data_IF_911617966844
#
_entry.id   IF_911617966844
#
_cell.length_a   1.000
_cell.length_b   1.000
_cell.length_c   1.000
_cell.angle_alpha   90.00
_cell.angle_beta   90.00
_cell.angle_gamma   90.00
#
_symmetry.space_group_name_H-M   'P 1'
#
loop_
_entity.id
_entity.type
_entity.pdbx_description
1 polymer ?
#
# COMPACT_ATOMS: atom_id res chain seq x y z
N UNK A 1 -13.89 18.74 5.88
CA UNK A 1 -14.39 18.53 4.53
C UNK A 1 -13.73 17.22 3.46
N UNK A 2 -12.96 17.22 3.63
CA UNK A 2 -12.58 15.54 2.21
C UNK A 2 -13.69 14.31 2.70
N UNK A 3 -13.69 13.97 4.10
CA UNK A 3 -14.14 12.87 4.37
C UNK A 3 -16.06 12.99 4.50
N UNK A 4 -16.59 14.08 4.24
CA UNK A 4 -18.00 14.85 3.98
C UNK A 4 -18.23 14.87 2.52
N UNK A 5 -17.38 15.00 1.44
CA UNK A 5 -17.08 15.03 0.48
C UNK A 5 -17.23 13.66 -0.30
N UNK A 6 -16.23 12.78 0.54
CA UNK A 6 -16.26 11.08 0.22
C UNK A 6 -17.61 10.47 0.57
N UNK A 7 -18.25 10.71 1.61
CA UNK A 7 -19.43 10.06 2.04
C UNK A 7 -20.57 11.11 0.94
N UNK A 8 -20.58 11.97 0.93
CA UNK A 8 -21.87 12.44 0.11
C UNK A 8 -21.59 12.22 -1.55
N UNK A 9 -20.40 11.64 -2.59
CA UNK A 9 -20.37 11.13 -3.63
C UNK A 9 -19.88 9.83 -3.22
N UNK A 10 -20.50 8.65 -2.08
CA UNK A 10 -20.55 7.47 -1.64
C UNK A 10 -19.19 6.82 -2.11
N UNK A 11 -17.95 7.42 -2.15
CA UNK A 11 -16.56 7.13 -2.61
C UNK A 11 -16.07 6.24 -1.60
N UNK A 12 -14.88 5.05 -2.22
CA UNK A 12 -14.62 4.14 -1.27
C UNK A 12 -13.92 4.34 0.12
N UNK A 13 -13.55 5.31 -0.10
CA UNK A 13 -12.55 5.37 1.17
C UNK A 13 -11.84 7.03 0.91
N UNK A 14 -11.48 7.69 1.91
CA UNK A 14 -10.35 9.22 1.87
C UNK A 14 -9.06 8.57 2.12
N UNK A 15 -8.08 8.75 0.99
CA UNK A 15 -6.30 8.41 1.64
C UNK A 15 -6.19 9.86 2.27
N UNK A 16 -5.06 9.70 3.22
CA UNK A 16 -4.19 10.31 3.79
C UNK A 16 -3.08 9.84 4.00
N UNK A 17 -2.07 10.79 3.28
CA UNK A 17 -0.85 10.81 2.93
C UNK A 17 -0.11 11.43 3.90
N UNK A 18 0.52 11.32 5.09
CA UNK A 18 1.03 12.10 6.40
C UNK A 18 2.42 12.67 6.03
N UNK A 19 2.61 13.04 4.86
CA UNK A 19 4.29 13.74 4.16
C UNK A 19 3.89 14.57 5.01
N UNK A 20 4.10 15.87 5.89
CA UNK A 20 4.82 16.74 6.27
C UNK A 20 3.77 16.44 7.73
N UNK A 21 3.87 15.67 8.72
CA UNK A 21 3.26 14.95 9.94
C UNK A 21 4.99 14.03 9.96
N UNK A 22 5.96 14.72 11.08
CA UNK A 22 7.26 13.78 11.48
C UNK A 22 8.17 14.83 12.09
N UNK A 23 9.26 14.52 12.30
CA UNK A 23 10.41 14.93 12.48
C UNK A 23 11.75 15.67 12.28
N UNK A 24 12.21 16.12 12.66
CA UNK A 24 13.56 16.65 11.68
C UNK A 24 14.80 16.32 12.73
N UNK A 25 14.81 16.16 14.15
CA UNK A 25 15.76 15.27 14.86
C UNK A 25 15.11 14.68 15.93
N UNK A 26 15.87 13.60 16.50
CA UNK A 26 15.38 12.24 17.27
C UNK A 26 15.46 13.45 18.55
N UNK A 27 16.80 14.30 18.69
CA UNK A 27 17.07 14.75 20.31
C UNK A 27 15.73 15.98 20.59
N UNK A 28 14.82 15.89 21.54
CA UNK A 28 13.74 16.90 21.27
C UNK A 28 12.80 16.29 21.08
N UNK A 29 12.38 15.36 20.37
CA UNK A 29 11.26 15.13 19.88
C UNK A 29 10.32 14.30 20.74
N UNK A 30 9.45 14.94 21.06
CA UNK A 30 8.06 14.26 21.75
C UNK A 30 7.52 12.82 20.76
N UNK A 31 7.69 11.81 20.64
CA UNK A 31 7.06 10.81 20.03
C UNK A 31 5.88 10.57 20.01
N UNK A 32 5.43 10.35 21.63
CA UNK A 32 4.30 9.85 22.27
C UNK A 32 3.38 11.35 21.41
N UNK A 33 3.50 12.65 21.43
CA UNK A 33 2.61 13.35 21.45
C UNK A 33 2.45 13.81 20.39
N UNK A 34 3.49 13.30 19.04
CA UNK A 34 3.30 13.08 17.95
C UNK A 34 2.29 12.15 17.12
N UNK A 35 2.59 11.44 17.47
CA UNK A 35 1.45 9.88 17.41
C UNK A 35 0.05 10.69 17.78
N UNK A 36 0.07 10.83 19.15
CA UNK A 36 -1.55 11.37 19.84
C UNK A 36 -1.87 11.88 19.13
N UNK A 37 -1.22 13.45 18.24
CA UNK A 37 -2.03 14.44 17.91
C UNK A 37 -2.55 13.92 16.67
N UNK A 38 -1.63 13.08 16.04
CA UNK A 38 -2.54 12.86 15.00
C UNK A 38 -3.31 11.88 14.51
N UNK A 39 -3.20 10.88 15.61
CA UNK A 39 -4.65 9.90 15.71
C UNK A 39 -5.72 10.36 16.33
N UNK A 40 -5.29 11.43 17.31
CA UNK A 40 -7.10 12.01 17.99
C UNK A 40 -7.38 12.97 16.58
N UNK A 41 -6.54 13.39 15.79
CA UNK A 41 -7.21 14.38 14.59
C UNK A 41 -7.67 13.58 13.81
N UNK A 42 -7.48 12.36 13.43
CA UNK A 42 -8.24 11.42 12.38
C UNK A 42 -9.27 11.11 12.98
N UNK A 43 -9.13 10.68 14.22
CA UNK A 43 -10.46 9.86 14.89
C UNK A 43 -11.56 11.34 15.10
N UNK A 44 -11.02 12.48 15.55
CA UNK A 44 -11.61 13.01 15.37
C UNK A 44 -12.60 13.77 14.33
N UNK A 45 -12.27 13.79 13.11
CA UNK A 45 -12.50 13.67 11.58
C UNK A 45 -13.19 12.77 11.33
N UNK A 46 -13.10 11.77 11.97
CA UNK A 46 -14.03 10.17 11.16
C UNK A 46 -15.01 10.52 12.18
N UNK A 47 -15.12 10.82 13.77
CA UNK A 47 -16.38 10.61 14.48
C UNK A 47 -17.37 11.49 14.15
N UNK A 48 -17.13 13.07 13.38
CA UNK A 48 -18.04 14.36 12.78
C UNK A 48 -18.44 13.74 11.34
N UNK A 49 -17.93 12.37 10.96
CA UNK A 49 -18.09 12.33 9.75
C UNK A 49 -18.82 10.26 9.97
N UNK A 50 -19.73 9.58 10.95
CA UNK A 50 -19.47 8.47 10.84
C UNK A 50 -19.55 7.40 9.73
N UNK A 51 -19.36 6.32 9.89
CA UNK A 51 -18.66 5.20 8.68
C UNK A 51 -18.32 5.38 7.32
N UNK A 52 -17.50 6.75 7.42
CA UNK A 52 -16.42 6.69 6.37
C UNK A 52 -15.30 5.78 6.78
N UNK A 53 -14.53 5.17 5.55
CA UNK A 53 -13.04 4.77 5.83
C UNK A 53 -12.29 5.55 4.99
N UNK A 54 -11.02 5.58 5.81
CA UNK A 54 -9.91 5.88 5.60
C UNK A 54 -8.55 5.41 5.45
N UNK A 55 -7.98 5.33 4.45
CA UNK A 55 -6.67 4.66 4.22
C UNK A 55 -5.49 5.50 3.95
N UNK A 56 -4.82 5.13 5.12
CA UNK A 56 -3.07 5.81 5.77
C UNK A 56 -2.17 5.41 4.45
N UNK A 57 -1.06 6.36 4.12
CA UNK A 57 -0.34 5.75 3.39
C UNK A 57 0.80 6.25 3.73
N UNK A 58 1.98 5.26 3.92
CA UNK A 58 3.08 4.93 5.15
C UNK A 58 3.66 5.92 3.60
N UNK A 59 4.92 6.78 4.29
CA UNK A 59 5.96 6.44 3.46
C UNK A 59 7.21 7.15 4.33
N UNK A 60 8.61 6.46 4.51
CA UNK A 60 9.42 6.52 5.59
C UNK A 60 9.95 7.84 5.82
N UNK A 61 10.40 8.84 4.57
CA UNK A 61 11.13 10.21 4.56
C UNK A 61 10.56 10.92 3.38
N UNK A 62 10.89 12.24 3.38
CA UNK A 62 10.54 13.47 2.50
C UNK A 62 9.10 13.60 2.32
N UNK A 63 8.65 15.16 2.34
CA UNK A 63 9.42 15.53 2.33
C UNK A 63 10.05 16.34 3.70
N UNK A 64 9.55 15.26 5.06
CA UNK A 64 10.38 15.63 5.96
C UNK A 64 11.77 14.48 6.13
N UNK A 65 12.45 14.84 6.75
CA UNK A 65 13.92 13.64 6.97
C UNK A 65 13.22 12.37 7.63
N UNK A 66 11.89 12.34 8.47
CA UNK A 66 11.46 11.61 9.24
C UNK A 66 10.34 12.07 9.25
N UNK A 67 9.44 11.07 8.39
CA UNK A 67 7.58 10.63 8.42
C UNK A 67 7.14 10.19 9.70
N UNK A 68 6.00 10.36 10.28
CA UNK A 68 5.10 9.83 11.64
C UNK A 68 5.07 8.40 10.81
N UNK A 69 4.99 8.18 9.98
CA UNK A 69 4.60 6.35 9.85
C UNK A 69 5.32 5.67 8.76
N UNK A 70 6.40 5.65 9.02
CA UNK A 70 7.34 5.13 8.19
C UNK A 70 7.47 3.38 7.45
N UNK A 71 7.29 2.87 8.00
CA UNK A 71 7.13 0.81 7.92
C UNK A 71 5.43 0.71 7.52
N UNK A 72 5.57 -0.57 6.86
CA UNK A 72 4.02 -1.23 6.81
C UNK A 72 3.69 -1.42 8.27
N UNK A 73 4.39 -1.81 9.49
CA UNK A 73 3.91 -2.24 10.74
C UNK A 73 3.56 -0.91 11.55
N UNK A 74 4.02 0.56 11.06
CA UNK A 74 3.92 1.76 11.62
C UNK A 74 2.27 2.17 11.46
N UNK A 75 2.33 1.76 9.74
CA UNK A 75 0.35 1.80 9.26
C UNK A 75 -0.07 1.34 9.61
N UNK A 76 0.08 -0.19 9.97
CA UNK A 76 -0.67 -1.37 10.52
C UNK A 76 -1.16 -0.93 12.14
N UNK A 77 -0.25 -0.66 12.61
CA UNK A 77 -0.44 -0.12 14.23
C UNK A 77 -1.32 1.57 14.26
N UNK A 78 -1.13 2.22 13.43
CA UNK A 78 -1.71 3.32 13.13
C UNK A 78 -3.33 3.34 13.52
N UNK A 79 -3.83 2.36 12.29
CA UNK A 79 -4.79 1.77 12.11
C UNK A 79 -5.68 1.47 13.35
N UNK A 80 -5.29 0.36 13.94
CA UNK A 80 -5.24 0.16 15.16
C UNK A 80 -5.40 1.24 16.38
N UNK A 81 -4.59 2.32 16.63
CA UNK A 81 -4.50 3.15 17.30
C UNK A 81 -5.51 4.58 17.51
N UNK A 82 -6.14 4.70 15.99
CA UNK A 82 -7.12 5.44 15.38
C UNK A 82 -8.32 4.83 15.58
N UNK A 83 -8.09 3.82 15.63
CA UNK A 83 -9.71 2.92 15.54
C UNK A 83 -9.94 2.72 17.23
N UNK A 84 -8.94 2.57 18.13
CA UNK A 84 -9.33 2.61 19.39
C UNK A 84 -9.70 3.94 19.89
N UNK A 85 -9.58 5.13 18.98
CA UNK A 85 -9.50 6.38 19.49
C UNK A 85 -11.26 7.08 19.08
N UNK A 86 -11.58 6.08 18.45
CA UNK A 86 -13.04 6.61 18.09
C UNK A 86 -14.02 6.12 19.04
N UNK A 87 -14.81 7.58 19.12
CA UNK A 87 -16.15 7.93 20.06
C UNK A 87 -17.45 8.12 19.85
N UNK A 88 -17.89 7.91 18.39
CA UNK A 88 -18.84 7.55 17.91
C UNK A 88 -19.81 6.41 18.18
N UNK A 89 -20.77 6.64 18.79
CA UNK A 89 -21.24 5.21 18.53
C UNK A 89 -21.66 4.21 17.13
N UNK A 90 -21.67 5.27 15.99
CA UNK A 90 -22.17 4.31 14.72
C UNK A 90 -20.89 3.74 14.30
N UNK A 91 -19.55 4.41 14.75
CA UNK A 91 -17.96 3.65 14.36
C UNK A 91 -17.96 2.61 15.19
N UNK A 92 -18.30 2.97 16.27
CA UNK A 92 -18.04 1.84 16.91
C UNK A 92 -18.99 0.38 16.92
N UNK A 93 -19.88 0.74 16.30
CA UNK A 93 -20.83 -0.52 16.17
C UNK A 93 -20.81 -0.83 15.08
N UNK A 94 -20.33 -0.34 14.35
CA UNK A 94 -19.10 -1.11 13.50
C UNK A 94 -18.01 -1.62 13.31
N UNK A 95 -17.41 -1.48 14.16
CA UNK A 95 -16.18 -2.07 14.82
C UNK A 95 -16.43 -3.04 15.24
N UNK A 96 -17.77 -3.09 16.25
CA UNK A 96 -18.11 -4.78 16.89
C UNK A 96 -18.60 -5.78 15.87
N UNK A 97 -19.27 -5.36 14.76
CA UNK A 97 -19.52 -6.08 13.73
C UNK A 97 -18.32 -6.62 12.93
N UNK A 98 -17.28 -6.26 13.11
CA UNK A 98 -16.14 -6.72 12.27
C UNK A 98 -15.22 -5.58 11.38
N UNK A 99 -16.53 -4.52 10.98
CA UNK A 99 -15.96 -3.75 9.75
C UNK A 99 -14.57 -3.02 10.57
N UNK A 100 -13.72 -2.94 9.02
CA UNK A 100 -12.89 -2.18 9.65
C UNK A 100 -13.00 -0.74 8.84
N UNK A 101 -12.46 0.35 9.71
CA UNK A 101 -12.49 1.60 9.08
C UNK A 101 -11.47 2.38 8.83
N UNK A 102 -10.40 1.63 9.41
CA UNK A 102 -9.14 2.13 9.03
C UNK A 102 -8.49 0.87 8.30
N UNK A 103 -7.73 1.79 6.93
CA UNK A 103 -6.70 0.48 6.34
C UNK A 103 -5.30 1.62 5.75
N UNK A 104 -4.68 0.84 5.26
CA UNK A 104 -3.87 1.23 4.45
C UNK A 104 -3.77 1.05 2.68
N UNK A 105 -2.97 2.47 2.18
CA UNK A 105 -3.33 2.35 0.72
C UNK A 105 -1.26 2.34 0.41
N UNK A 106 -1.02 1.26 0.48
CA UNK A 106 0.55 1.27 0.32
C UNK A 106 1.14 1.62 -1.35
N UNK A 107 2.09 2.28 -1.04
CA UNK A 107 2.67 3.07 -2.42
C UNK A 107 3.87 1.96 -2.68
N UNK A 108 4.25 1.42 -3.92
CA UNK A 108 5.21 0.31 -3.95
C UNK A 108 6.64 1.34 -4.47
N UNK A 109 6.74 2.68 -4.09
CA UNK A 109 7.85 3.77 -4.35
C UNK A 109 8.02 4.22 -2.89
N UNK A 110 7.28 3.76 -1.53
CA UNK A 110 7.71 4.08 -0.24
C UNK A 110 7.95 3.13 -0.01
N UNK A 111 7.29 2.00 -0.41
CA UNK A 111 7.81 1.03 0.35
C UNK A 111 9.42 0.51 -0.49
N UNK A 112 9.77 1.02 -1.00
CA UNK A 112 11.28 1.02 -1.48
C UNK A 112 12.16 1.95 -1.01
N UNK A 113 11.38 2.93 -0.88
CA UNK A 113 12.11 3.47 -0.27
C UNK A 113 12.51 3.32 1.24
N UNK A 114 11.56 2.84 2.02
CA UNK A 114 11.83 2.14 3.23
C UNK A 114 12.38 0.77 3.48
N UNK A 115 13.26 0.36 2.25
CA UNK A 115 13.88 -0.86 1.93
C UNK A 115 12.83 -2.49 2.76
N UNK A 116 11.58 -1.71 2.24
CA UNK A 116 11.04 -3.43 2.32
C UNK A 116 9.92 -4.15 0.86
N UNK A 117 9.74 -5.30 1.75
CA UNK A 117 9.50 -5.60 0.15
C UNK A 117 7.84 -5.59 -0.35
N UNK A 118 7.98 -5.35 -1.19
CA UNK A 118 6.20 -5.10 -1.78
C UNK A 118 5.19 -6.20 -2.24
N UNK A 119 5.63 -7.56 -2.25
CA UNK A 119 4.85 -8.36 -2.19
C UNK A 119 4.40 -8.99 -0.59
N UNK A 120 5.77 -8.92 -0.03
CA UNK A 120 5.27 -8.87 1.79
C UNK A 120 5.07 -7.61 2.33
N UNK A 121 4.24 -6.86 2.44
CA UNK A 121 3.71 -5.56 2.80
C UNK A 121 2.21 -6.09 2.39
N UNK A 122 2.01 -5.96 0.74
CA UNK A 122 0.85 -6.27 0.40
C UNK A 122 -0.23 -6.87 1.13
N UNK A 123 0.99 -8.52 1.21
CA UNK A 123 0.34 -10.03 2.33
C UNK A 123 0.27 -9.44 3.55
N UNK A 124 0.93 -8.55 4.13
CA UNK A 124 0.98 -8.63 5.50
C UNK A 124 -0.11 -7.31 5.54
N UNK A 125 -0.43 -6.83 4.99
CA UNK A 125 -1.80 -5.68 4.75
C UNK A 125 -2.86 -6.55 4.65
N UNK A 126 -2.89 -7.04 3.80
CA UNK A 126 -4.39 -8.13 3.24
C UNK A 126 -4.51 -9.12 4.61
N UNK A 127 -3.09 -9.62 5.07
CA UNK A 127 -3.44 -10.91 6.44
C UNK A 127 -4.61 -10.01 7.24
N UNK A 128 -3.83 -9.15 7.89
CA UNK A 128 -4.70 -7.90 9.04
C UNK A 128 -5.64 -7.50 8.26
N UNK A 129 -6.36 -7.59 7.36
CA UNK A 129 -7.58 -6.88 7.01
C UNK A 129 -7.51 -5.46 6.52
N UNK A 130 -5.97 -5.09 6.38
CA UNK A 130 -5.65 -3.49 6.17
C UNK A 130 -5.35 -2.75 4.76
N UNK A 131 -5.66 -4.06 4.07
CA UNK A 131 -4.98 -3.05 2.49
C UNK A 131 -6.67 -2.87 1.86
N UNK A 132 -6.53 -1.65 2.21
CA UNK A 132 -7.96 -0.85 1.24
C UNK A 132 -7.67 -0.26 -0.58
N UNK A 133 -6.50 0.01 -0.49
CA UNK A 133 -5.87 0.45 -2.21
C UNK A 133 -4.59 0.12 -2.18
N UNK A 134 -4.01 0.11 -3.35
CA UNK A 134 -2.54 0.32 -3.90
C UNK A 134 -2.34 1.32 -4.59
N UNK A 135 -1.33 1.85 -4.39
CA UNK A 135 -0.57 2.34 -5.00
C UNK A 135 0.65 2.37 -5.92
N UNK A 136 1.11 2.53 -7.22
CA UNK A 136 1.93 1.22 -8.14
C UNK A 136 2.48 2.61 -9.14
N UNK A 137 3.76 2.41 -8.72
CA UNK A 137 4.34 3.11 -9.77
C UNK A 137 5.88 2.41 -9.55
N UNK A 138 7.37 2.90 -10.10
CA UNK A 138 8.51 2.10 -9.78
C UNK A 138 9.67 3.07 -8.75
N UNK A 139 10.27 2.42 -8.43
CA UNK A 139 11.16 3.17 -7.60
C UNK A 139 12.64 2.31 -6.93
N UNK A 140 14.10 3.02 -7.31
CA UNK A 140 14.90 2.35 -6.70
C UNK A 140 14.79 2.13 -5.52
N UNK A 141 15.30 1.25 -4.96
CA UNK A 141 15.56 0.64 -3.50
C UNK A 141 16.14 2.01 -2.95
N UNK A 142 15.64 2.45 -2.07
CA UNK A 142 16.65 3.54 -1.00
C UNK A 142 16.58 5.03 -1.82
N UNK A 143 16.15 5.09 -2.93
CA UNK A 143 16.34 6.64 -2.98
C UNK A 143 15.11 7.22 -2.98
N UNK A 144 15.10 8.81 -3.15
CA UNK A 144 14.27 9.48 -2.98
C UNK A 144 12.57 9.29 -3.89
N UNK A 145 12.01 10.02 -3.79
CA UNK A 145 10.43 9.55 -4.23
C UNK A 145 10.77 10.38 -6.10
N UNK A 146 10.32 9.38 -6.70
CA UNK A 146 10.34 9.55 -8.26
C UNK A 146 9.57 9.14 -8.73
N UNK A 147 8.55 8.37 -8.28
CA UNK A 147 6.97 7.98 -9.20
C UNK A 147 7.49 7.76 -10.82
N UNK A 148 8.02 6.69 -10.80
CA UNK A 148 8.59 6.38 -12.25
C UNK A 148 7.77 5.49 -12.66
N UNK A 149 7.12 5.24 -14.05
CA UNK A 149 6.15 4.10 -14.36
C UNK A 149 6.26 2.91 -14.14
N UNK A 150 5.42 2.68 -13.51
CA UNK A 150 5.07 0.81 -13.52
C UNK A 150 6.02 -0.05 -14.43
N UNK A 151 6.75 -0.53 -13.37
CA UNK A 151 7.89 -1.76 -13.94
C UNK A 151 9.27 -1.31 -14.85
N UNK A 152 9.61 0.09 -15.47
CA UNK A 152 10.62 1.07 -15.29
C UNK A 152 11.69 0.44 -14.69
N UNK A 153 11.48 -0.10 -13.61
CA UNK A 153 12.81 -0.10 -12.76
C UNK A 153 12.12 -1.04 -11.54
N UNK A 154 12.61 -2.35 -11.57
CA UNK A 154 12.21 -3.46 -11.12
C UNK A 154 10.82 -4.18 -11.56
N UNK A 155 10.64 -4.17 -12.64
CA UNK A 155 9.76 -5.31 -13.51
C UNK A 155 9.47 -6.73 -12.60
N UNK A 156 10.16 -7.11 -12.22
CA UNK A 156 9.93 -8.24 -11.27
C UNK A 156 9.48 -8.25 -9.37
N UNK A 157 9.52 -6.80 -9.34
CA UNK A 157 9.77 -6.28 -8.01
C UNK A 157 7.54 -6.40 -8.19
N UNK A 158 7.48 -5.91 -9.51
CA UNK A 158 5.61 -5.05 -9.52
C UNK A 158 4.85 -6.58 -9.89
N UNK A 159 5.66 -7.45 -10.64
CA UNK A 159 5.07 -8.72 -10.85
C UNK A 159 5.11 -9.72 -9.95
N UNK A 160 5.50 -9.82 -9.07
CA UNK A 160 5.83 -10.37 -7.84
C UNK A 160 4.87 -9.68 -6.41
N UNK A 161 4.86 -8.78 -6.56
CA UNK A 161 3.31 -7.82 -5.91
C UNK A 161 2.29 -8.29 -6.67
N UNK A 162 1.93 -8.34 -7.92
CA UNK A 162 0.48 -8.67 -8.56
C UNK A 162 0.55 -9.90 -7.95
N UNK A 163 1.43 -10.59 -8.08
CA UNK A 163 0.71 -12.08 -7.70
C UNK A 163 0.79 -12.51 -6.66
N UNK A 164 1.30 -11.24 -5.44
CA UNK A 164 0.97 -11.52 -4.17
C UNK A 164 -0.27 -11.36 -3.62
N UNK A 165 -0.64 -10.26 -4.66
CA UNK A 165 -1.87 -9.15 -4.15
C UNK A 165 -3.11 -10.68 -5.25
N UNK A 166 -2.99 -10.74 -5.82
CA UNK A 166 -4.11 -12.00 -7.03
C UNK A 166 -4.09 -13.69 -5.64
N UNK A 167 -2.96 -14.01 -5.32
CA UNK A 167 -3.03 -15.08 -3.69
C UNK A 167 -3.93 -14.55 -3.31
N UNK A 168 -3.68 -13.30 -2.30
CA UNK A 168 -4.55 -12.90 -1.36
C UNK A 168 -5.93 -12.72 -1.81
N UNK A 169 -6.09 -13.12 -2.99
CA UNK A 169 -7.69 -12.13 -3.46
C UNK A 169 -8.23 -10.76 -3.77
N UNK A 170 -7.15 -9.83 -3.43
CA UNK A 170 -7.20 -8.36 -3.92
C UNK A 170 -8.14 -8.22 -5.39
N UNK A 171 -9.47 -7.57 -5.44
CA UNK A 171 -9.77 -7.37 -6.20
C UNK A 171 -10.93 -5.79 -5.71
N UNK A 172 -9.69 -4.91 -5.46
CA UNK A 172 -9.88 -3.48 -5.11
C UNK A 172 -8.93 -2.74 -6.20
N UNK A 173 -9.18 -1.25 -6.51
CA UNK A 173 -8.83 -0.81 -7.53
C UNK A 173 -6.99 -0.64 -7.15
N UNK A 174 -6.32 -0.26 -8.26
CA UNK A 174 -4.73 -0.65 -8.60
C UNK A 174 -5.01 1.24 -8.87
N UNK A 175 -4.06 1.81 -7.84
CA UNK A 175 -4.28 3.47 -7.98
C UNK A 175 -2.88 3.67 -8.99
N UNK A 176 -2.52 4.19 -10.00
CA UNK A 176 -1.13 4.85 -10.58
C UNK A 176 -1.22 5.90 -9.95
N UNK A 177 0.20 6.26 -9.11
CA UNK A 177 0.68 7.63 -8.63
C UNK A 177 2.38 7.50 -9.45
N UNK A 178 1.83 8.20 -10.41
CA UNK A 178 3.23 8.53 -10.75
C UNK A 178 3.19 9.47 -11.37
N UNK A 179 4.88 10.69 -11.58
CA UNK A 179 5.03 11.77 -11.70
C UNK A 179 5.73 11.91 -13.43
N UNK A 180 4.89 12.45 -14.27
CA UNK A 180 5.09 11.94 -15.68
C UNK A 180 5.86 12.91 -16.12
N UNK A 181 6.60 13.90 -15.16
CA UNK A 181 7.54 15.38 -15.70
C UNK A 181 7.85 15.42 -17.23
N UNK A 182 7.84 14.59 -17.90
CA UNK A 182 8.14 14.63 -19.39
C UNK A 182 7.78 14.05 -20.58
N UNK A 183 6.60 12.85 -19.95
CA UNK A 183 5.81 12.03 -20.73
C UNK A 183 4.06 13.05 -20.76
N UNK A 184 3.52 13.25 -21.91
CA UNK A 184 2.36 13.42 -21.80
C UNK A 184 1.76 12.42 -21.29
N UNK A 185 0.74 13.29 -19.98
CA UNK A 185 -0.11 12.55 -19.00
C UNK A 185 -1.26 11.02 -19.64
N UNK A 186 -1.32 11.42 -20.62
CA UNK A 186 -2.30 9.99 -21.50
C UNK A 186 -0.60 9.22 -21.62
N UNK A 187 -0.26 9.24 -22.46
CA UNK A 187 0.95 8.28 -22.49
C UNK A 187 1.24 7.72 -21.73
N UNK A 188 1.79 8.12 -20.29
CA UNK A 188 1.89 8.14 -19.36
C UNK A 188 0.54 6.67 -18.68
N UNK A 189 -0.65 7.05 -18.78
CA UNK A 189 -1.46 6.11 -18.51
C UNK A 189 -1.46 4.85 -19.35
N UNK A 190 -1.00 4.92 -20.22
CA UNK A 190 -0.85 4.14 -21.26
C UNK A 190 -0.01 3.05 -21.08
N UNK A 191 1.28 3.66 -20.51
CA UNK A 191 2.40 2.83 -20.27
C UNK A 191 2.06 2.16 -19.02
N UNK A 192 1.53 2.72 -18.10
CA UNK A 192 1.58 1.77 -16.55
C UNK A 192 -0.13 0.79 -16.90
N UNK A 193 -0.81 1.07 -17.86
CA UNK A 193 -2.23 0.28 -17.73
C UNK A 193 -1.23 -1.00 -18.98
N UNK A 194 -0.67 -0.77 -19.82
CA UNK A 194 0.03 -1.77 -20.20
C UNK A 194 0.66 -2.44 -20.16
N UNK A 195 1.70 -1.65 -18.85
CA UNK A 195 2.77 -2.57 -17.97
C UNK A 195 1.66 -3.75 -16.91
N UNK A 196 0.76 -3.49 -16.22
CA UNK A 196 -0.16 -4.06 -15.19
C UNK A 196 -0.84 -5.33 -15.92
N UNK A 197 -1.29 -4.73 -17.10
CA UNK A 197 -1.88 -5.90 -18.41
C UNK A 197 -1.24 -7.22 -18.82
N UNK A 198 0.07 -6.57 -19.21
CA UNK A 198 0.96 -8.00 -19.63
C UNK A 198 1.59 -8.57 -18.40
N UNK A 199 1.67 -7.95 -17.15
CA UNK A 199 2.01 -8.57 -15.92
C UNK A 199 1.32 -9.67 -15.69
N UNK A 200 -0.15 -9.12 -15.62
CA UNK A 200 -1.44 -10.10 -15.45
C UNK A 200 -1.50 -11.14 -16.21
N UNK A 201 -1.30 -10.58 -17.35
CA UNK A 201 -1.52 -11.97 -18.91
C UNK A 201 -0.48 -13.02 -18.30
N UNK A 202 1.18 -12.59 -17.92
CA UNK A 202 2.39 -13.42 -18.04
C UNK A 202 1.61 -14.26 -16.05
N UNK A 203 1.55 -14.02 -15.27
CA UNK A 203 0.90 -14.30 -14.33
C UNK A 203 0.14 -15.64 -14.46
N UNK A 204 -0.97 -15.46 -15.21
CA UNK A 204 -2.48 -15.84 -15.63
C UNK A 204 -1.63 -17.13 -16.38
N UNK A 205 -0.29 -17.47 -17.31
CA UNK A 205 -0.11 -18.41 -18.27
C UNK A 205 1.30 -19.00 -17.32
N UNK A 206 1.31 -18.39 -16.22
CA UNK A 206 2.30 -19.38 -15.22
C UNK A 206 1.70 -20.80 -14.74
N UNK A 207 2.33 -22.09 -14.60
CA UNK A 207 2.07 -23.27 -14.23
C UNK A 207 1.95 -22.67 -12.36
N UNK A 208 0.68 -21.92 -12.19
CA UNK A 208 0.65 -21.77 -10.91
C UNK A 208 0.41 -23.03 -9.76
N UNK A 209 -0.07 -23.98 -10.31
CA UNK A 209 0.05 -25.17 -9.29
C UNK A 209 1.21 -26.04 -9.17
N UNK A 210 1.93 -26.19 -10.25
CA UNK A 210 3.30 -26.42 -10.30
C UNK A 210 4.63 -25.57 -9.00
N UNK A 211 4.43 -24.09 -9.32
CA UNK A 211 4.91 -22.97 -8.66
C UNK A 211 4.77 -23.41 -7.08
N UNK A 212 3.13 -23.85 -6.92
CA UNK A 212 3.02 -23.72 -5.36
C UNK A 212 3.31 -25.13 -4.76
N UNK A 213 3.08 -26.01 -5.63
CA UNK A 213 4.00 -27.31 -5.56
C UNK A 213 5.09 -27.23 -4.99
N UNK A 214 6.61 -27.02 -5.37
CA UNK A 214 7.81 -26.50 -5.40
C UNK A 214 8.23 -25.43 -4.39
N UNK A 215 7.38 -24.35 -4.10
CA UNK A 215 7.22 -23.96 -2.70
C UNK A 215 6.73 -24.99 -1.48
N UNK A 216 6.06 -25.42 -1.71
CA UNK A 216 5.39 -26.38 -0.51
C UNK A 216 6.48 -27.18 -0.08
N UNK A 217 7.30 -27.84 -1.08
CA UNK A 217 8.50 -29.13 -1.50
C UNK A 217 9.17 -28.58 -1.77
N UNK A 218 10.21 -27.72 -0.70
CA UNK A 218 11.58 -26.99 -1.80
C UNK A 218 12.71 -28.22 -1.92
N UNK A 219 12.60 -29.11 -0.90
CA UNK A 219 13.38 -30.31 -1.07
C UNK A 219 13.75 -31.07 -2.07
N UNK A 220 12.29 -31.56 -2.67
CA UNK A 220 12.34 -32.04 -4.19
C UNK A 220 11.97 -31.41 -5.24
N UNK A 221 12.00 -29.96 -5.03
CA UNK A 221 11.89 -29.27 -6.34
C UNK A 221 13.12 -27.82 -6.29
N UNK A 222 14.02 -28.22 -5.73
CA UNK A 222 15.14 -27.21 -5.72
C UNK A 222 15.39 -26.88 -7.33
N UNK A 223 15.11 -24.80 -7.78
CA UNK A 223 15.67 -25.22 -8.66
C UNK A 223 14.40 -24.41 -9.47
N UNK A 224 12.93 -25.25 -9.14
CA UNK A 224 11.89 -25.47 -10.09
C UNK A 224 10.76 -24.19 -10.69
N UNK A 225 11.32 -23.01 -9.41
CA UNK A 225 10.44 -22.16 -9.48
C UNK A 225 10.94 -21.06 -10.38
N UNK A 226 12.75 -21.18 -10.50
CA UNK A 226 13.60 -20.32 -11.55
C UNK A 226 13.50 -21.13 -12.74
N UNK A 227 13.27 -22.10 -12.97
CA UNK A 227 13.52 -22.75 -13.99
C UNK A 227 12.09 -22.76 -14.98
N UNK A 228 11.06 -22.46 -14.28
CA UNK A 228 9.70 -22.06 -14.44
C UNK A 228 9.29 -20.58 -14.92
N UNK A 229 9.68 -19.56 -14.20
CA UNK A 229 9.91 -18.10 -14.43
C UNK A 229 11.41 -17.77 -15.35
N UNK A 230 11.92 -18.54 -15.50
CA UNK A 230 13.30 -17.87 -16.74
C UNK A 230 12.17 -18.74 -18.20
N UNK A 231 11.93 -19.66 -18.15
CA UNK A 231 11.39 -20.40 -19.73
C UNK A 231 9.85 -19.35 -19.67
N UNK A 232 9.23 -18.77 -18.96
CA UNK A 232 8.47 -17.74 -19.56
C UNK A 232 8.46 -16.54 -19.57
N UNK A 233 10.25 -16.27 -19.81
CA UNK A 233 10.24 -15.03 -20.16
C UNK A 233 10.33 -14.80 -21.65
N UNK A 234 9.63 -15.53 -22.40
CA UNK A 234 9.65 -15.53 -23.97
C UNK A 234 8.49 -14.58 -24.67
#
# INVERSE_FOLDING_TARGET
KCLKFVKDKSLHHAGIWPGSDGYLYSLGTNYYDMWDRFEDAVAYAMDEVPGVIVAIEPKPYEPTPNNIYRTTVDGILACHDIESRLKSEINKDLLKKGYRLLGMQPEIGHIRMGFEDAPYVFSRATREGRLFHTHWNSQPMGNYDQDLNVGVVEWQQAEASLFALKMAGYNEYFGIDINPVRIPVQKAIEINSAALNIMNKRINSLPNEEILEAYLDPENHRGDIELILTKSMK
#
